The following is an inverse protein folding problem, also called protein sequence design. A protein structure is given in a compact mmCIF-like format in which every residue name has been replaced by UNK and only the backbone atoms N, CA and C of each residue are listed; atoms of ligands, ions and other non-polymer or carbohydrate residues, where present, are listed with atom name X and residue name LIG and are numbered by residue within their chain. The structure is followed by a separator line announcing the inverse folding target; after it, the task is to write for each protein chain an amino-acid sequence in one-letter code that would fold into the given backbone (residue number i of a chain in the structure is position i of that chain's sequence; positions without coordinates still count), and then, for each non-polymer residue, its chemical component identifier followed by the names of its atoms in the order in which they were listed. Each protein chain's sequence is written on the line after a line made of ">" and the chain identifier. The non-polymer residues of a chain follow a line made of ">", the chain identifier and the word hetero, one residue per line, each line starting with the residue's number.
data_IF_542289364300
#
_entry.id   IF_542289364300
#
_cell.length_a   1.000
_cell.length_b   1.000
_cell.length_c   1.000
_cell.angle_alpha   90.00
_cell.angle_beta   90.00
_cell.angle_gamma   90.00
#
_symmetry.space_group_name_H-M   'P 1'
#
loop_
_entity.id
_entity.type
_entity.pdbx_description
1 polymer ?
#
# COMPACT_ATOMS: atom_id res chain seq x y z
N UNK A 1 11.31 22.24 4.86
CA UNK A 1 11.01 20.81 5.40
C UNK A 1 9.89 20.51 4.08
N UNK A 2 9.07 21.02 3.99
CA UNK A 2 7.58 20.87 3.03
C UNK A 2 8.73 20.67 1.70
N UNK A 3 9.14 21.62 0.80
CA UNK A 3 9.69 22.03 -0.27
C UNK A 3 10.53 20.39 -0.67
N UNK A 4 11.47 20.16 0.38
CA UNK A 4 12.24 19.13 0.36
C UNK A 4 11.85 17.54 0.22
N UNK A 5 10.38 17.69 0.70
CA UNK A 5 9.56 16.61 -0.05
C UNK A 5 9.56 16.16 -1.34
N UNK A 6 8.76 17.43 -1.74
CA UNK A 6 8.36 17.45 -2.93
C UNK A 6 9.76 17.28 -4.39
N UNK A 7 11.02 18.30 -3.41
CA UNK A 7 12.29 17.74 -4.12
C UNK A 7 12.48 16.58 -4.48
N UNK A 8 12.59 16.12 -3.06
CA UNK A 8 12.95 14.66 -2.89
C UNK A 8 12.56 13.61 -3.29
N UNK A 9 11.08 13.61 -3.89
CA UNK A 9 9.62 12.90 -4.76
C UNK A 9 10.68 13.22 -6.41
N UNK A 10 10.35 14.16 -6.57
CA UNK A 10 10.72 14.41 -8.22
C UNK A 10 12.34 13.75 -8.15
N UNK A 11 13.50 14.09 -7.79
CA UNK A 11 14.86 13.47 -7.73
C UNK A 11 14.49 12.30 -7.39
N UNK A 12 14.45 11.50 -6.82
CA UNK A 12 14.01 10.28 -6.35
C UNK A 12 13.39 9.55 -7.74
N UNK A 13 12.50 10.21 -8.31
CA UNK A 13 11.71 9.46 -9.48
C UNK A 13 12.87 9.94 -10.92
N UNK A 14 13.32 11.05 -11.31
CA UNK A 14 14.20 11.56 -11.76
C UNK A 14 15.42 10.33 -11.70
N UNK A 15 16.35 9.96 -10.56
CA UNK A 15 17.15 8.67 -10.93
C UNK A 15 16.57 7.34 -11.47
N UNK A 16 15.27 7.12 -11.31
CA UNK A 16 14.64 6.26 -11.95
C UNK A 16 14.16 5.91 -13.20
N UNK A 17 13.92 7.07 -13.88
CA UNK A 17 13.76 7.56 -15.04
C UNK A 17 15.03 7.90 -15.94
N UNK A 18 16.26 8.03 -15.38
CA UNK A 18 17.70 7.92 -15.68
C UNK A 18 18.01 6.61 -15.87
N UNK A 19 17.94 5.97 -14.81
CA UNK A 19 18.42 4.92 -14.87
C UNK A 19 17.69 3.99 -16.16
N UNK A 20 16.77 4.10 -15.93
CA UNK A 20 15.75 3.35 -17.29
C UNK A 20 16.51 3.76 -18.30
N UNK A 21 16.43 4.92 -19.05
CA UNK A 21 17.37 5.46 -20.13
C UNK A 21 18.71 5.10 -20.37
N UNK A 22 19.14 4.49 -19.56
CA UNK A 22 20.86 4.37 -19.08
C UNK A 22 21.33 5.47 -19.11
N UNK A 23 21.05 6.67 -18.71
CA UNK A 23 21.83 7.48 -18.54
C UNK A 23 22.83 7.93 -17.08
N UNK A 24 23.86 8.38 -17.23
CA UNK A 24 24.19 8.29 -16.27
C UNK A 24 24.85 10.27 -16.20
N UNK A 25 25.58 10.64 -14.99
CA UNK A 25 24.79 10.10 -13.60
C UNK A 25 23.74 10.37 -13.40
N UNK A 26 23.25 9.40 -12.17
CA UNK A 26 21.74 9.75 -12.28
C UNK A 26 21.00 10.98 -11.56
N UNK A 27 21.76 11.28 -10.44
CA UNK A 27 22.09 12.14 -9.47
C UNK A 27 22.82 13.10 -9.21
N UNK A 28 22.91 14.48 -8.82
CA UNK A 28 23.99 15.05 -8.37
C UNK A 28 23.64 15.16 -6.45
N UNK A 29 22.72 14.79 -6.13
CA UNK A 29 22.60 14.58 -4.82
C UNK A 29 23.45 13.75 -3.64
N UNK A 30 24.25 14.26 -2.84
CA UNK A 30 25.15 13.10 -2.22
C UNK A 30 24.38 11.86 -1.33
N UNK A 31 23.44 12.34 -0.79
CA UNK A 31 22.41 11.48 0.45
C UNK A 31 21.58 10.61 -0.80
N UNK A 32 21.45 10.66 -1.89
CA UNK A 32 21.01 9.92 -3.08
C UNK A 32 22.06 8.98 -3.53
N UNK A 33 23.36 9.91 -3.79
CA UNK A 33 24.53 8.78 -3.84
C UNK A 33 24.69 7.74 -3.27
N UNK A 34 24.69 8.22 -2.15
CA UNK A 34 25.14 7.27 -0.38
C UNK A 34 24.45 6.43 -0.19
N UNK A 35 23.20 6.54 -0.22
CA UNK A 35 22.71 5.96 0.63
C UNK A 35 21.38 5.26 0.08
N UNK A 36 20.82 3.96 0.16
CA UNK A 36 19.83 3.24 -0.80
C UNK A 36 18.34 3.72 0.00
N UNK A 37 17.78 4.22 -0.98
CA UNK A 37 16.25 4.38 -0.90
C UNK A 37 15.55 3.40 -1.95
N UNK A 38 14.04 3.41 -1.29
CA UNK A 38 13.42 3.04 -2.08
C UNK A 38 12.72 3.49 -3.59
N UNK A 39 11.81 3.17 -4.40
CA UNK A 39 11.26 4.05 -5.88
C UNK A 39 10.06 4.97 -4.94
N UNK A 40 10.27 6.08 -5.71
CA UNK A 40 8.59 7.15 -5.26
C UNK A 40 7.73 6.45 -5.17
N UNK A 41 7.43 5.38 -6.61
CA UNK A 41 6.37 4.63 -6.82
C UNK A 41 6.57 3.75 -5.88
N UNK A 42 6.05 2.93 -4.96
CA UNK A 42 5.54 2.00 -4.77
C UNK A 42 5.80 0.41 -5.89
N UNK A 43 4.82 0.35 -6.59
CA UNK A 43 5.02 -0.74 -8.07
C UNK A 43 6.30 -0.90 -8.36
N UNK A 44 6.94 0.22 -8.55
CA UNK A 44 8.73 0.27 -8.94
C UNK A 44 9.77 -0.54 -8.08
N UNK A 45 9.54 -0.96 -6.72
CA UNK A 45 10.32 -1.60 -5.73
C UNK A 45 10.63 -3.06 -6.48
N UNK A 46 11.77 -3.89 -6.01
CA UNK A 46 12.01 -4.57 -6.22
C UNK A 46 10.80 -5.65 -5.69
N UNK A 47 10.34 -6.06 -4.63
CA UNK A 47 9.73 -7.10 -4.82
C UNK A 47 8.13 -7.00 -4.89
N UNK A 48 7.84 -5.99 -5.14
CA UNK A 48 6.03 -5.48 -6.17
C UNK A 48 6.80 -5.53 -7.64
N UNK A 49 7.40 -5.52 -7.95
CA UNK A 49 7.90 -6.23 -9.55
C UNK A 49 8.15 -7.59 -9.25
N UNK A 50 8.68 -8.18 -8.16
CA UNK A 50 8.69 -9.62 -8.36
C UNK A 50 7.25 -9.89 -8.05
N UNK A 51 6.67 -9.59 -7.41
CA UNK A 51 5.01 -10.01 -6.63
C UNK A 51 4.21 -10.05 -9.09
N UNK A 52 4.71 -8.92 -9.38
CA UNK A 52 4.10 -9.12 -10.61
C UNK A 52 4.30 -9.69 -11.86
N UNK A 53 5.74 -10.24 -11.47
CA UNK A 53 6.72 -10.58 -12.68
C UNK A 53 6.34 -12.25 -12.25
N UNK A 54 6.44 -12.45 -11.36
CA UNK A 54 7.12 -14.25 -10.67
C UNK A 54 6.05 -14.84 -9.98
N UNK A 55 5.37 -13.83 -8.98
CA UNK A 55 4.36 -14.45 -8.13
C UNK A 55 3.02 -14.40 -8.38
N UNK A 56 2.18 -13.88 -9.60
CA UNK A 56 1.35 -13.53 -9.93
C UNK A 56 0.70 -14.44 -10.85
N UNK A 57 1.82 -14.50 -12.06
CA UNK A 57 1.88 -15.79 -12.94
C UNK A 57 2.23 -16.88 -12.77
N UNK A 58 2.80 -17.48 -11.26
CA UNK A 58 3.14 -18.55 -11.83
C UNK A 58 2.43 -19.67 -11.23
N UNK A 59 0.94 -19.62 -11.76
CA UNK A 59 -0.12 -21.00 -11.66
C UNK A 59 -1.55 -20.11 -12.03
N UNK A 60 -2.48 -20.96 -11.30
CA UNK A 60 -3.35 -20.29 -11.89
C UNK A 60 -3.99 -19.01 -11.69
N UNK A 61 -4.87 -18.45 -12.69
CA UNK A 61 -5.12 -17.27 -12.72
C UNK A 61 -6.54 -17.26 -12.04
N UNK A 62 -7.07 -18.25 -11.08
CA UNK A 62 -8.29 -17.66 -10.40
C UNK A 62 -7.98 -16.75 -8.79
N UNK A 63 -9.11 -16.52 -8.62
CA UNK A 63 -8.83 -15.50 -7.44
C UNK A 63 -8.07 -15.87 -6.35
N UNK A 64 -8.71 -17.22 -6.08
CA UNK A 64 -7.79 -18.03 -4.80
C UNK A 64 -6.60 -18.31 -4.65
N UNK A 65 -5.96 -18.76 -6.08
CA UNK A 65 -4.90 -19.45 -6.13
C UNK A 65 -3.78 -18.65 -6.14
N UNK A 66 -4.09 -17.14 -6.86
CA UNK A 66 -3.71 -15.85 -6.76
C UNK A 66 -3.48 -15.76 -5.98
N UNK A 67 -4.59 -14.92 -4.79
CA UNK A 67 -4.17 -14.98 -3.76
C UNK A 67 -3.57 -15.35 -2.54
N UNK A 68 -3.56 -16.80 -2.97
CA UNK A 68 -2.63 -17.48 -1.99
C UNK A 68 -1.61 -17.44 -2.25
N UNK A 69 -1.31 -17.27 -3.35
CA UNK A 69 1.08 -16.89 -3.71
C UNK A 69 1.34 -15.37 -3.04
N UNK A 70 -0.16 -14.74 -3.65
CA UNK A 70 0.44 -13.41 -2.73
C UNK A 70 0.57 -13.37 -1.25
N UNK A 71 -0.64 -14.11 -0.82
CA UNK A 71 -0.20 -13.86 0.98
C UNK A 71 1.03 -14.87 1.33
N UNK A 72 1.54 -16.16 0.51
CA UNK A 72 2.44 -16.46 0.92
C UNK A 72 3.81 -15.64 1.06
N UNK A 73 3.64 -15.16 -0.75
CA UNK A 73 5.09 -14.08 -0.77
C UNK A 73 5.20 -13.19 0.33
N UNK A 74 4.09 -12.26 0.43
CA UNK A 74 4.01 -10.94 1.53
C UNK A 74 4.43 -12.24 2.89
N UNK A 75 4.02 -13.27 3.28
CA UNK A 75 4.35 -13.30 4.73
C UNK A 75 5.45 -13.19 5.11
N UNK A 76 6.78 -13.89 4.41
CA UNK A 76 7.67 -14.17 4.28
C UNK A 76 8.69 -12.97 3.50
N UNK A 77 8.10 -12.41 2.90
CA UNK A 77 8.23 -11.20 2.27
C UNK A 77 10.07 -11.52 1.48
N UNK A 78 10.18 -12.63 1.12
CA UNK A 78 11.91 -12.75 0.57
C UNK A 78 11.72 -13.92 -0.86
N UNK A 79 12.15 -13.03 -1.98
CA UNK A 79 12.69 -13.48 -2.99
C UNK A 79 13.44 -15.46 -2.35
N UNK A 80 14.45 -15.20 -2.05
CA UNK A 80 14.80 -16.49 -2.13
C UNK A 80 14.11 -17.69 -1.46
N UNK A 81 13.37 -16.94 -0.73
CA UNK A 81 12.18 -17.96 0.31
C UNK A 81 11.44 -18.84 -0.52
N UNK A 82 10.56 -17.63 -1.72
CA UNK A 82 10.10 -17.57 -2.42
C UNK A 82 10.69 -18.95 -3.68
N UNK A 83 11.52 -18.88 -3.96
CA UNK A 83 12.14 -19.45 -4.66
C UNK A 83 12.71 -20.96 -4.65
N UNK A 84 13.22 -21.14 -3.18
CA UNK A 84 13.20 -22.52 -2.41
C UNK A 84 11.66 -23.10 -2.47
N UNK A 85 10.78 -22.60 -2.30
CA UNK A 85 9.03 -22.99 -2.21
C UNK A 85 9.35 -23.82 -3.93
N UNK A 86 9.55 -22.79 -5.06
CA UNK A 86 9.28 -22.81 -6.27
C UNK A 86 10.26 -24.67 -6.55
N UNK A 87 11.18 -23.88 -5.95
CA UNK A 87 12.63 -25.84 -6.46
C UNK A 87 11.91 -26.84 -5.78
N UNK A 88 11.46 -26.63 -5.08
CA UNK A 88 11.04 -28.24 -4.29
C UNK A 88 9.41 -28.03 -4.89
N UNK A 89 8.31 -27.34 -4.42
CA UNK A 89 6.80 -27.71 -5.09
C UNK A 89 6.73 -27.48 -6.46
N UNK A 90 7.70 -26.71 -7.41
CA UNK A 90 6.59 -26.76 -8.32
C UNK A 90 6.30 -25.47 -8.46
N UNK A 91 4.77 -25.75 -9.04
CA UNK A 91 3.86 -24.44 -8.96
C UNK A 91 3.20 -24.14 -8.17
N UNK A 92 3.45 -23.57 -6.57
CA UNK A 92 2.73 -23.28 -5.45
C UNK A 92 1.44 -22.93 -5.60
N UNK A 93 0.65 -23.70 -5.33
CA UNK A 93 -1.08 -23.86 -5.00
C UNK A 93 -1.54 -24.01 -3.66
N UNK A 94 -2.42 -22.92 -3.79
CA UNK A 94 -3.59 -23.64 -2.53
C UNK A 94 -4.04 -24.69 -2.13
N UNK A 95 -4.33 -25.58 -3.52
CA UNK A 95 -4.74 -26.93 -3.92
C UNK A 95 -4.41 -27.93 -3.31
N UNK A 96 -2.97 -27.67 -3.08
CA UNK A 96 -2.01 -28.54 -2.65
C UNK A 96 -1.27 -27.90 -1.34
N UNK A 97 -1.56 -27.18 -0.76
CA UNK A 97 -1.01 -26.13 0.10
C UNK A 97 -1.21 -27.70 1.35
N UNK A 98 0.19 -28.01 1.94
CA UNK A 98 0.41 -28.46 3.18
C UNK A 98 0.99 -27.51 4.44
N UNK A 99 0.68 -27.63 5.38
CA UNK A 99 1.43 -26.95 6.31
C UNK A 99 2.94 -27.68 6.54
N UNK A 100 3.04 -28.94 6.56
CA UNK A 100 3.53 -29.68 7.71
C UNK A 100 4.89 -29.72 6.36
N UNK A 101 4.36 -29.71 4.77
CA UNK A 101 5.33 -29.84 3.78
C UNK A 101 6.19 -28.30 3.85
N UNK A 102 5.30 -27.40 4.05
CA UNK A 102 5.84 -25.94 3.60
C UNK A 102 7.04 -25.46 4.82
N UNK A 103 6.52 -26.32 5.96
CA UNK A 103 7.54 -26.52 7.30
C UNK A 103 9.09 -26.67 6.88
N UNK A 104 8.48 -28.02 6.65
CA UNK A 104 10.07 -28.81 6.02
C UNK A 104 10.44 -28.26 5.39
N UNK A 105 10.43 -27.50 3.95
CA UNK A 105 11.37 -26.78 3.36
C UNK A 105 11.61 -25.74 3.96
N UNK A 106 10.89 -24.85 4.36
CA UNK A 106 11.12 -23.80 5.48
C UNK A 106 12.30 -23.34 6.85
N UNK A 107 11.79 -24.83 7.69
CA UNK A 107 12.98 -25.33 8.71
C UNK A 107 14.24 -25.55 8.05
N UNK A 108 14.60 -25.75 7.03
CA UNK A 108 15.82 -26.52 6.72
C UNK A 108 16.89 -25.35 6.23
N UNK A 109 17.03 -23.69 5.96
CA UNK A 109 17.64 -23.39 5.52
C UNK A 109 16.97 -22.04 6.08
N UNK A 110 17.54 -20.78 7.06
CA UNK A 110 17.45 -19.71 7.04
C UNK A 110 18.76 -18.74 6.85
N UNK A 111 18.53 -17.52 6.67
CA UNK A 111 16.78 -16.40 6.76
C UNK A 111 15.88 -16.84 6.28
N UNK A 112 14.67 -17.20 6.40
CA UNK A 112 13.68 -17.13 5.66
C UNK A 112 12.88 -15.47 5.64
N UNK A 113 12.79 -14.50 6.17
CA UNK A 113 12.48 -13.62 5.91
C UNK A 113 13.27 -12.22 5.58
N UNK A 114 12.49 -11.13 4.64
CA UNK A 114 12.94 -10.42 4.49
C UNK A 114 13.02 -9.31 5.62
N UNK A 115 13.87 -8.27 5.37
CA UNK A 115 14.78 -7.27 6.56
C UNK A 115 13.33 -5.97 6.39
N UNK A 116 12.23 -6.18 5.81
CA UNK A 116 11.50 -5.06 5.38
C UNK A 116 9.64 -5.79 5.63
N UNK A 117 8.86 -4.89 6.10
CA UNK A 117 7.12 -5.02 6.21
C UNK A 117 7.07 -6.59 7.09
N UNK A 118 7.69 -6.37 7.80
CA UNK A 118 7.09 -7.83 8.29
C UNK A 118 6.19 -7.85 9.10
N UNK A 119 5.16 -9.10 9.02
CA UNK A 119 3.62 -9.79 9.78
C UNK A 119 4.47 -10.36 10.80
N UNK A 120 3.77 -9.87 12.26
CA UNK A 120 4.02 -10.60 13.41
C UNK A 120 3.72 -11.68 13.41
N UNK A 121 4.44 -12.53 13.98
CA UNK A 121 3.96 -14.15 13.97
C UNK A 121 2.62 -14.01 15.00
N UNK A 122 0.99 -14.61 14.77
CA UNK A 122 0.51 -14.82 15.51
C UNK A 122 0.25 -15.50 16.23
N UNK A 123 0.20 -15.24 17.81
CA UNK A 123 0.87 -16.02 19.12
C UNK A 123 -0.64 -17.22 19.45
N UNK A 124 -1.50 -16.27 18.87
CA UNK A 124 -2.89 -17.37 19.25
C UNK A 124 -3.64 -18.41 18.26
N UNK A 125 -2.31 -18.14 17.35
CA UNK A 125 -2.78 -19.37 16.19
C UNK A 125 -2.18 -20.86 16.64
N UNK A 126 -1.34 -20.61 17.91
CA UNK A 126 -0.65 -21.71 18.83
C UNK A 126 0.59 -22.00 17.32
N UNK A 127 1.53 -22.97 17.70
CA UNK A 127 2.71 -23.44 16.53
C UNK A 127 4.11 -22.94 17.88
N UNK A 128 4.91 -23.91 17.44
CA UNK A 128 6.00 -24.40 18.12
C UNK A 128 7.08 -22.56 17.98
N UNK A 129 6.93 -22.41 16.53
CA UNK A 129 7.79 -21.16 16.31
C UNK A 129 7.30 -20.34 15.22
N UNK A 130 7.73 -19.23 14.52
CA UNK A 130 7.38 -18.18 13.73
C UNK A 130 6.89 -18.77 12.58
N UNK A 131 7.78 -19.92 11.72
CA UNK A 131 7.27 -20.45 10.40
C UNK A 131 5.66 -21.09 10.57
N UNK A 132 5.29 -21.68 11.58
CA UNK A 132 4.45 -22.81 11.60
C UNK A 132 3.07 -21.62 11.86
N UNK A 133 3.16 -20.82 12.80
CA UNK A 133 2.32 -19.29 13.02
C UNK A 133 1.76 -19.24 11.88
N UNK A 134 2.71 -18.56 11.20
CA UNK A 134 2.54 -17.75 9.58
C UNK A 134 1.85 -18.79 8.73
N UNK A 135 2.26 -19.97 8.80
CA UNK A 135 1.04 -20.92 7.97
C UNK A 135 0.28 -21.51 8.15
N UNK A 136 -0.24 -21.16 9.82
CA UNK A 136 -1.27 -21.55 10.26
C UNK A 136 -2.07 -20.19 9.63
N UNK A 137 -1.71 -18.87 9.71
CA UNK A 137 -2.20 -17.53 9.45
C UNK A 137 -2.67 -17.38 7.82
N UNK A 138 -1.60 -18.50 7.11
CA UNK A 138 -2.03 -18.38 5.72
C UNK A 138 -3.37 -19.36 5.41
N UNK A 139 -3.21 -20.41 6.25
CA UNK A 139 -4.53 -21.73 6.38
C UNK A 139 -5.47 -20.51 6.54
N UNK A 140 -5.38 -20.42 7.82
CA UNK A 140 -6.91 -19.47 8.15
C UNK A 140 -7.75 -18.43 7.18
N UNK A 141 -6.45 -17.77 6.64
CA UNK A 141 -7.18 -16.98 5.35
C UNK A 141 -7.40 -17.08 4.71
N UNK A 142 -6.99 -18.25 4.20
CA UNK A 142 -7.55 -19.44 2.45
C UNK A 142 -8.81 -19.67 3.18
N UNK A 143 -8.81 -20.98 4.12
CA UNK A 143 -10.12 -21.44 4.71
C UNK A 143 -11.45 -20.74 5.08
N UNK A 144 -11.06 -19.36 5.35
CA UNK A 144 -12.26 -18.47 5.77
C UNK A 144 -12.94 -18.31 4.70
N UNK A 145 -12.23 -17.91 3.53
CA UNK A 145 -12.52 -17.44 1.78
C UNK A 145 -12.02 -15.99 2.02
N UNK A 146 -11.42 -15.68 2.48
CA UNK A 146 -10.43 -13.81 2.78
C UNK A 146 -10.78 -13.24 1.43
N UNK A 147 -10.17 -14.53 0.26
CA UNK A 147 -9.70 -13.60 -1.03
C UNK A 147 -11.60 -12.96 -1.28
N UNK A 148 -12.20 -13.64 -0.94
CA UNK A 148 -13.81 -13.78 -1.61
C UNK A 148 -14.10 -12.91 -1.05
N UNK A 149 -14.53 -13.06 0.11
CA UNK A 149 -15.07 -11.82 0.53
C UNK A 149 -14.77 -10.21 0.72
N UNK A 150 -13.10 -10.55 0.61
CA UNK A 150 -12.59 -8.80 0.36
C UNK A 150 -12.65 -8.38 -0.81
N UNK A 151 -13.19 -9.58 -2.10
CA UNK A 151 -13.70 -9.25 -3.45
C UNK A 151 -14.87 -8.36 -3.46
N UNK A 152 -15.29 -8.76 -2.31
CA UNK A 152 -17.09 -7.80 -2.26
C UNK A 152 -17.03 -6.10 -1.46
N UNK A 153 -16.11 -6.10 -1.67
CA UNK A 153 -15.10 -4.65 -1.06
C UNK A 153 -14.67 -3.68 -1.97
N UNK A 154 -15.10 -2.71 -2.22
CA UNK A 154 -15.19 -1.54 -3.10
C UNK A 154 -13.65 -0.66 -2.55
N UNK A 155 -13.78 -0.30 -1.09
CA UNK A 155 -12.78 0.81 -1.22
C UNK A 155 -11.73 0.33 -0.34
N UNK A 156 -10.80 0.69 -0.29
CA UNK A 156 -8.99 0.56 0.48
C UNK A 156 -9.31 0.56 1.85
N UNK A 157 -9.92 1.75 2.34
CA UNK A 157 -10.44 1.15 3.92
C UNK A 157 -11.13 0.66 4.57
N UNK A 158 -12.21 0.15 3.58
CA UNK A 158 -12.95 -0.93 4.49
C UNK A 158 -12.61 -2.54 4.05
N UNK A 159 -11.64 -2.26 3.41
CA UNK A 159 -11.02 -3.73 3.21
C UNK A 159 -9.75 -3.67 4.13
N UNK A 160 -9.30 -2.19 4.81
CA UNK A 160 -8.05 -2.54 5.73
C UNK A 160 -9.28 -2.89 7.27
N UNK A 161 -9.91 -2.47 7.35
CA UNK A 161 -11.22 -3.07 8.42
C UNK A 161 -11.13 -4.34 8.50
N UNK A 162 -11.67 -4.60 7.14
CA UNK A 162 -12.04 -6.09 7.32
C UNK A 162 -10.84 -7.24 7.47
N UNK A 163 -9.16 -6.76 7.06
CA UNK A 163 -7.98 -7.71 6.68
C UNK A 163 -7.69 -7.71 8.14
N UNK A 164 -8.07 -6.46 9.02
CA UNK A 164 -7.35 -6.19 10.41
C UNK A 164 -8.51 -7.14 11.33
N UNK A 165 -9.28 -8.06 10.92
CA UNK A 165 -10.19 -8.92 11.78
C UNK A 165 -9.06 -10.43 12.22
N UNK A 166 -8.05 -10.64 11.20
CA UNK A 166 -7.15 -11.79 11.40
C UNK A 166 -6.14 -11.46 12.40
N UNK A 167 -5.88 -12.39 12.82
CA UNK A 167 -4.40 -12.40 13.63
C UNK A 167 -3.07 -12.30 12.90
N UNK A 168 -2.52 -11.54 13.58
CA UNK A 168 -1.15 -11.07 12.96
C UNK A 168 -1.81 -10.08 11.65
N UNK A 169 -2.47 -9.73 11.43
CA UNK A 169 -2.98 -8.44 10.66
C UNK A 169 -3.26 -7.28 11.37
N UNK A 170 -1.99 -6.55 12.06
CA UNK A 170 -2.11 -4.68 12.20
C UNK A 170 -2.24 -4.29 11.48
N UNK A 171 -2.87 -2.97 11.13
CA UNK A 171 -2.86 -1.94 10.67
C UNK A 171 -2.50 -1.66 9.29
N UNK A 172 -1.12 -1.47 9.75
CA UNK A 172 0.70 -1.42 8.81
C UNK A 172 0.91 -2.90 7.80
N UNK A 173 0.20 -3.60 8.80
CA UNK A 173 0.66 -4.98 7.69
C UNK A 173 -0.69 -5.84 6.92
N UNK A 174 -1.50 -5.27 7.59
CA UNK A 174 -2.49 -5.59 6.54
C UNK A 174 -2.89 -4.68 5.72
N UNK A 175 -2.38 -3.58 5.84
CA UNK A 175 -2.14 -2.29 4.73
C UNK A 175 -1.62 -2.72 3.63
N UNK A 176 -0.24 -3.16 3.86
CA UNK A 176 0.85 -3.75 3.01
C UNK A 176 0.45 -4.90 2.27
N UNK A 177 -0.30 -6.01 2.98
CA UNK A 177 -0.87 -7.15 2.23
C UNK A 177 -1.91 -6.65 0.97
N UNK A 178 -2.71 -5.66 1.48
CA UNK A 178 -3.59 -5.10 -0.02
C UNK A 178 -3.50 -4.40 -0.70
N UNK A 179 -2.51 -3.79 -0.61
CA UNK A 179 -1.26 -3.30 -2.14
C UNK A 179 -0.80 -3.84 -2.33
N UNK A 180 -0.48 -5.12 -2.69
CA UNK A 180 0.15 -6.01 -3.22
C UNK A 180 -0.70 -6.92 -3.92
N UNK A 181 -2.03 -7.57 -2.86
CA UNK A 181 -3.04 -8.25 -3.46
C UNK A 181 -3.80 -7.11 -4.48
N UNK A 182 -3.76 -6.10 -4.32
CA UNK A 182 -4.05 -5.05 -5.38
C UNK A 182 -3.38 -4.75 -7.04
N UNK A 183 -2.64 -5.48 -6.56
CA UNK A 183 -1.55 -5.62 -8.00
C UNK A 183 -2.03 -6.46 -9.32
N UNK A 184 -2.94 -7.59 -8.28
CA UNK A 184 -3.26 -8.58 -9.54
C UNK A 184 -4.92 -8.13 -9.86
N UNK A 185 -5.45 -8.38 -11.20
CA UNK A 185 -6.83 -7.98 -11.60
C UNK A 185 -7.74 -8.24 -10.99
N UNK A 186 -8.12 -9.25 -9.87
CA UNK A 186 -9.09 -9.55 -9.28
C UNK A 186 -9.64 -8.73 -7.90
N UNK A 187 -8.46 -7.79 -8.03
CA UNK A 187 -8.87 -6.00 -6.75
C UNK A 187 -9.09 -5.15 -7.47
N UNK A 188 -9.43 -4.48 -6.85
CA UNK A 188 -9.28 -2.72 -7.65
C UNK A 188 -9.72 -1.56 -6.85
N UNK A 189 -9.28 -1.78 -5.80
CA UNK A 189 -9.13 -0.49 -4.94
C UNK A 189 -8.13 0.55 -4.96
N UNK A 190 -8.96 2.01 -4.92
CA UNK A 190 -8.50 3.13 -5.26
C UNK A 190 -7.27 3.57 -4.41
N UNK A 191 -6.17 3.87 -5.02
CA UNK A 191 -5.04 4.06 -4.19
C UNK A 191 -4.47 5.77 -3.98
N UNK A 192 -5.75 6.46 -4.74
CA UNK A 192 -5.57 7.83 -5.35
C UNK A 192 -5.21 8.85 -3.65
N UNK A 193 -6.62 8.84 -2.89
CA UNK A 193 -7.11 9.54 -2.13
C UNK A 193 -6.58 9.52 -0.46
N UNK A 194 -6.25 8.08 -0.22
CA UNK A 194 -6.50 7.67 1.31
C UNK A 194 -5.29 6.67 1.73
N UNK A 195 -4.78 7.06 2.53
CA UNK A 195 -3.65 6.02 3.02
C UNK A 195 -3.56 6.12 4.46
N UNK A 196 -2.54 4.80 5.13
CA UNK A 196 -2.75 4.34 6.35
C UNK A 196 -1.17 4.97 6.63
N UNK A 197 -0.49 5.60 7.45
CA UNK A 197 0.63 5.62 7.93
C UNK A 197 1.24 4.85 8.59
N UNK A 198 2.05 4.10 7.85
CA UNK A 198 3.25 3.18 8.75
C UNK A 198 4.18 4.29 9.90
N UNK A 199 4.84 3.63 10.98
CA UNK A 199 5.97 4.38 11.36
C UNK A 199 7.10 4.85 11.12
N UNK A 200 7.11 4.74 9.94
CA UNK A 200 8.30 5.78 9.09
C UNK A 200 7.68 7.11 8.59
N UNK A 201 6.48 6.87 7.94
CA UNK A 201 5.70 7.50 7.41
C UNK A 201 5.08 8.67 8.72
N UNK A 202 4.80 7.88 9.64
CA UNK A 202 4.44 8.91 10.94
C UNK A 202 5.28 9.86 11.05
N UNK A 203 6.63 9.54 11.07
CA UNK A 203 7.83 9.98 11.43
C UNK A 203 8.40 11.33 10.44
N UNK A 204 7.88 10.90 9.52
CA UNK A 204 8.10 11.97 8.06
C UNK A 204 7.34 13.07 8.13
N UNK A 205 5.69 12.62 8.70
CA UNK A 205 5.06 13.65 8.88
C UNK A 205 5.16 14.68 10.14
N UNK A 206 5.84 14.26 10.93
CA UNK A 206 6.05 14.81 12.08
C UNK A 206 7.44 16.11 11.95
N UNK A 207 8.12 15.61 10.72
CA UNK A 207 9.21 16.47 10.31
C UNK A 207 8.50 17.68 9.54
N UNK A 208 7.51 17.63 8.84
CA UNK A 208 6.76 18.31 8.27
C UNK A 208 5.89 19.06 8.73
N UNK A 209 4.99 18.75 9.84
CA UNK A 209 3.83 19.42 10.67
C UNK A 209 4.39 19.42 11.65
N UNK A 210 5.42 18.88 12.68
CA UNK A 210 5.33 18.65 14.36
C UNK A 210 4.17 17.87 14.65
N UNK A 211 4.87 17.39 15.80
CA UNK A 211 3.94 16.65 16.98
C UNK A 211 2.87 16.69 16.47
N UNK A 212 2.14 17.45 16.54
CA UNK A 212 0.37 17.09 16.40
C UNK A 212 -0.07 16.30 15.29
N UNK A 213 0.37 16.34 14.13
CA UNK A 213 -0.06 15.41 13.41
C UNK A 213 -0.09 14.07 13.76
N UNK A 214 0.00 13.84 15.15
CA UNK A 214 0.05 12.21 15.10
C UNK A 214 -1.50 12.04 15.78
N UNK A 215 -1.97 10.68 15.31
CA UNK A 215 -3.42 10.88 15.79
C UNK A 215 -4.08 11.10 14.36
N UNK A 216 -3.51 11.57 13.43
CA UNK A 216 -4.14 12.83 11.86
C UNK A 216 -3.31 12.32 10.87
N UNK A 217 -2.42 11.16 11.02
CA UNK A 217 -1.56 11.08 9.86
C UNK A 217 -2.51 10.82 8.28
N UNK A 218 -3.59 10.24 8.50
CA UNK A 218 -4.05 9.41 7.23
C UNK A 218 -4.62 11.44 6.54
N UNK A 219 -5.20 12.02 7.84
CA UNK A 219 -5.53 13.39 7.23
C UNK A 219 -4.55 14.24 6.50
N UNK A 220 -3.45 14.35 7.32
CA UNK A 220 -2.22 15.06 6.34
C UNK A 220 -1.58 14.26 5.05
N UNK A 221 -1.96 12.76 5.00
CA UNK A 221 -1.77 12.32 3.69
C UNK A 221 -2.48 12.77 2.93
N UNK A 222 -3.87 12.48 3.06
CA UNK A 222 -4.53 13.36 2.01
C UNK A 222 -4.92 14.73 1.57
N UNK A 223 -4.13 15.55 2.83
CA UNK A 223 -3.90 16.82 2.40
C UNK A 223 -2.44 17.17 1.67
N UNK A 224 -1.80 16.09 1.64
CA UNK A 224 -0.78 16.08 0.96
C UNK A 224 -1.21 15.98 -0.42
N UNK A 225 -1.78 15.01 -0.47
CA UNK A 225 -2.37 14.63 -1.95
C UNK A 225 -3.24 15.38 -2.88
N UNK A 226 -4.47 16.09 -1.89
CA UNK A 226 -5.02 17.12 -2.50
C UNK A 226 -4.31 18.62 -2.72
N UNK A 227 -3.26 18.97 -2.17
CA UNK A 227 -2.42 20.38 -2.47
C UNK A 227 -1.40 20.11 -3.09
N UNK A 228 -0.89 18.74 -3.92
CA UNK A 228 0.57 18.43 -4.68
C UNK A 228 0.54 19.41 -5.67
N UNK A 229 -0.20 19.56 -6.35
CA UNK A 229 -0.19 20.70 -7.52
C UNK A 229 -0.13 21.88 -6.86
N UNK A 230 -0.13 22.98 -6.40
CA UNK A 230 0.17 23.96 -5.57
C UNK A 230 1.60 24.18 -5.38
N UNK A 231 2.03 23.04 -4.71
CA UNK A 231 3.82 22.89 -4.82
C UNK A 231 3.99 22.53 -5.48
N UNK A 232 3.91 21.78 -6.47
CA UNK A 232 4.32 21.16 -7.86
C UNK A 232 4.85 22.25 -8.32
N UNK A 233 3.34 23.81 -8.79
CA UNK A 233 4.03 24.71 -9.54
C UNK A 233 4.64 25.87 -8.96
N UNK A 234 4.77 25.48 -8.01
CA UNK A 234 5.52 26.89 -6.41
C UNK A 234 6.72 26.77 -6.88
N UNK A 235 7.03 25.46 -6.75
CA UNK A 235 8.66 24.79 -6.85
C UNK A 235 8.83 24.79 -8.85
N UNK A 236 8.13 24.98 -9.51
CA UNK A 236 8.04 24.43 -10.89
C UNK A 236 8.96 23.44 -11.66
N UNK A 237 8.42 22.30 -10.34
CA UNK A 237 8.97 21.19 -10.65
C UNK A 237 7.42 20.36 -11.29
N UNK A 238 8.16 19.79 -12.38
CA UNK A 238 7.13 19.02 -13.26
C UNK A 238 6.41 17.23 -12.66
N UNK A 239 5.10 17.24 -11.68
CA UNK A 239 5.08 16.11 -11.34
C UNK A 239 5.29 14.90 -11.76
N UNK A 240 6.04 14.12 -10.73
CA UNK A 240 6.65 12.42 -10.95
C UNK A 240 4.65 11.97 -11.55
N UNK A 241 5.34 10.96 -12.34
CA UNK A 241 3.88 10.68 -13.07
C UNK A 241 4.07 8.59 -12.90
N UNK A 242 3.25 8.07 -12.34
CA UNK A 242 3.63 6.65 -12.44
C UNK A 242 3.46 6.22 -13.75
N UNK A 243 2.28 6.51 -14.97
CA UNK A 243 2.01 6.49 -16.06
C UNK A 243 1.06 7.55 -16.27
N UNK A 244 1.13 7.52 -17.79
CA UNK A 244 0.60 8.91 -18.43
C UNK A 244 -0.73 9.58 -17.98
N UNK A 245 -1.32 8.62 -17.86
CA UNK A 245 -2.77 9.34 -17.49
C UNK A 245 -2.77 9.34 -15.77
N UNK A 246 -1.99 9.18 -14.93
CA UNK A 246 -1.80 9.92 -13.41
C UNK A 246 -1.97 11.24 -13.65
N UNK A 247 -2.88 12.14 -12.65
CA UNK A 247 -2.16 13.42 -13.02
C UNK A 247 -1.56 14.24 -11.40
N UNK A 248 -0.81 12.91 -10.56
CA UNK A 248 0.27 12.98 -9.98
C UNK A 248 0.37 11.59 -9.15
N UNK A 249 1.14 11.91 -7.87
CA UNK A 249 1.29 10.61 -6.93
C UNK A 249 -0.07 10.48 -6.07
N UNK A 250 -0.21 9.29 -6.01
CA UNK A 250 -1.07 8.82 -5.36
C UNK A 250 -1.29 9.35 -3.58
N UNK A 251 -1.91 9.17 -2.48
CA UNK A 251 -2.10 8.57 -1.23
C UNK A 251 -1.26 7.93 -1.17
N UNK A 252 -1.11 6.86 -1.28
CA UNK A 252 -0.41 5.27 -1.06
C UNK A 252 1.34 5.88 -1.21
N UNK A 253 1.27 6.72 -2.45
CA UNK A 253 2.93 6.73 -2.80
C UNK A 253 3.07 7.86 -2.14
N UNK A 254 2.73 8.61 -1.69
CA UNK A 254 2.88 9.71 -0.77
C UNK A 254 2.85 9.10 0.81
N UNK A 255 2.22 8.08 0.72
CA UNK A 255 2.71 7.25 2.74
C UNK A 255 3.93 6.80 2.64
N UNK A 256 4.52 6.00 1.41
CA UNK A 256 5.52 5.35 0.98
C UNK A 256 6.44 6.19 0.74
N UNK A 257 6.63 7.42 0.00
CA UNK A 257 7.30 8.37 0.33
C UNK A 257 7.98 8.80 1.62
N UNK A 258 6.92 9.27 2.41
CA UNK A 258 7.09 9.77 3.93
C UNK A 258 7.73 9.14 4.61
N UNK A 259 7.47 7.67 4.42
CA UNK A 259 9.05 6.87 5.05
C UNK A 259 10.38 6.96 4.73
N UNK A 260 11.01 7.13 3.53
CA UNK A 260 12.42 7.23 2.45
C UNK A 260 12.59 8.66 2.99
N UNK A 261 11.45 9.59 2.87
CA UNK A 261 11.99 10.85 3.56
C UNK A 261 12.16 11.48 4.77
N UNK A 262 11.82 11.01 5.83
CA UNK A 262 12.13 10.59 7.39
C UNK A 262 13.76 10.61 7.39
N UNK A 263 13.91 9.31 6.61
CA UNK A 263 15.11 8.71 6.28
C UNK A 263 16.47 9.62 5.71
N UNK A 264 16.26 10.03 4.36
CA UNK A 264 16.57 11.18 3.53
C UNK A 264 17.04 12.55 4.61
N UNK A 265 15.55 13.05 5.36
CA UNK A 265 15.90 14.00 6.39
C UNK A 265 17.10 13.77 7.57
N UNK A 266 16.95 12.97 7.62
CA UNK A 266 18.27 12.28 9.06
C UNK A 266 19.78 12.73 8.91
N UNK A 267 20.26 13.01 7.25
CA UNK A 267 21.40 13.62 6.80
C UNK A 267 20.72 14.97 6.39
N UNK A 268 19.79 15.17 5.56
CA UNK A 268 19.56 16.83 5.11
C UNK A 268 19.00 17.67 6.69
N UNK A 269 18.67 17.42 7.62
CA UNK A 269 18.35 18.01 8.36
C UNK A 269 18.86 17.47 10.04
N UNK A 270 20.16 17.69 10.05
CA UNK A 270 20.75 16.03 11.43
C UNK A 270 20.54 17.30 12.77
N UNK A 271 20.04 18.51 12.54
CA UNK A 271 19.04 18.59 13.99
C UNK A 271 17.81 18.29 14.08
N UNK A 272 17.31 17.88 13.22
CA UNK A 272 15.60 17.32 13.67
C UNK A 272 15.68 16.70 13.74
N UNK A 273 16.36 15.95 15.07
CA UNK A 273 15.71 14.49 15.74
C UNK A 273 14.27 13.97 16.23
N UNK A 274 13.16 13.30 15.22
CA UNK A 274 12.32 12.71 15.67
C UNK A 274 12.97 11.70 16.53
N UNK A 275 13.13 10.66 15.75
CA UNK A 275 13.11 9.11 16.72
C UNK A 275 14.48 8.17 16.37
N UNK A 276 14.79 8.61 14.94
CA UNK A 276 15.99 7.99 14.16
C UNK A 276 17.34 8.78 13.58
N UNK A 277 18.26 8.57 13.87
CA UNK A 277 19.34 9.57 13.61
C UNK A 277 20.37 9.32 12.40
N UNK A 278 20.27 7.31 12.18
CA UNK A 278 21.30 6.85 11.09
C UNK A 278 20.50 6.30 9.92
N UNK A 279 21.28 6.34 9.24
CA UNK A 279 20.80 5.51 7.81
C UNK A 279 21.83 3.97 7.73
N UNK A 280 21.27 2.86 7.70
CA UNK A 280 21.82 1.73 7.93
C UNK A 280 22.26 1.57 6.47
N UNK A 281 21.87 1.54 5.36
CA UNK A 281 21.67 0.94 4.19
C UNK A 281 22.57 1.87 3.01
N UNK A 282 23.77 1.65 2.84
CA UNK A 282 24.83 2.14 1.73
C UNK A 282 23.71 1.43 0.53
N UNK A 283 23.79 3.02 -1.05
CA UNK A 283 23.59 2.64 -2.02
C UNK A 283 24.90 1.49 -2.72
N UNK A 284 24.57 0.46 -3.26
CA UNK A 284 24.88 -0.55 -4.17
C UNK A 284 24.46 -0.83 -5.36
N UNK A 285 24.64 -0.65 -6.55
CA UNK A 285 24.24 -0.59 -7.75
C UNK A 285 24.51 -2.37 -7.91
N UNK A 286 22.78 -2.65 -8.61
CA UNK A 286 22.17 -3.53 -8.70
C UNK A 286 22.79 -3.84 -10.37
N UNK A 287 22.88 -5.46 -10.42
CA UNK A 287 24.05 -5.57 -11.75
C UNK A 287 22.06 -6.45 -12.38
N UNK A 288 21.13 -6.65 -11.58
CA UNK A 288 19.80 -7.66 -12.39
C UNK A 288 19.41 -6.19 -13.04
N UNK A 289 18.71 -6.74 -14.60
CA UNK A 289 17.96 -5.77 -15.03
C UNK A 289 16.83 -5.28 -14.35
N UNK A 290 16.78 -3.90 -14.51
CA UNK A 290 15.32 -3.39 -13.85
C UNK A 290 13.86 -3.17 -14.99
N UNK A 291 12.98 -4.12 -14.20
CA UNK A 291 11.77 -4.21 -15.25
C UNK A 291 11.28 -3.32 -14.48
N UNK A 292 10.34 -2.01 -15.14
CA UNK A 292 9.33 -0.90 -14.90
C UNK A 292 8.14 -1.77 -15.27
N UNK A 293 7.55 -3.08 -14.78
CA UNK A 293 5.86 -3.14 -15.17
C UNK A 293 4.98 -3.04 -14.21
N UNK A 294 3.76 -2.42 -15.01
CA UNK A 294 2.18 -1.96 -14.38
C UNK A 294 1.65 -3.28 -14.31
N UNK A 295 0.95 -3.03 -13.36
CA UNK A 295 -0.83 -3.89 -13.01
C UNK A 295 -1.24 -3.58 -14.80
N UNK A 296 -1.77 -4.75 -15.25
CA UNK A 296 -2.36 -4.59 -16.34
C UNK A 296 -3.61 -3.59 -15.96
N UNK A 297 -4.73 -3.92 -15.19
CA UNK A 297 -5.63 -2.71 -15.27
C UNK A 297 -4.99 -1.20 -15.22
N UNK A 298 -4.35 -1.14 -14.89
CA UNK A 298 -3.83 1.13 -14.90
C UNK A 298 -3.46 1.42 -16.26
N UNK A 299 -3.22 0.23 -16.72
CA UNK A 299 -2.38 0.63 -18.82
C UNK A 299 -3.69 0.49 -19.28
N UNK A 300 -4.90 -0.19 -18.91
CA UNK A 300 -5.92 -0.71 -20.04
C UNK A 300 -6.89 0.63 -19.96
N UNK A 301 -7.09 0.82 -21.38
CA UNK A 301 -7.59 2.57 -21.55
C UNK A 301 -8.81 2.81 -20.81
N UNK A 302 -8.99 3.96 -20.39
CA UNK A 302 -10.51 4.25 -19.91
C UNK A 302 -11.93 3.63 -20.39
N UNK A 303 -12.03 3.32 -21.57
CA UNK A 303 -13.32 2.64 -22.40
C UNK A 303 -13.24 1.06 -21.87
N UNK A 304 -11.82 0.53 -21.10
CA UNK A 304 -11.60 -0.55 -20.96
C UNK A 304 -12.07 -0.65 -18.92
N UNK A 305 -12.03 0.10 -18.67
CA UNK A 305 -12.53 -0.18 -17.37
C UNK A 305 -13.91 0.54 -17.24
N UNK A 306 -14.32 -1.06 -16.65
CA UNK A 306 -16.24 -0.79 -16.97
C UNK A 306 -16.44 0.27 -15.79
N UNK A 307 -17.16 1.42 -16.14
CA UNK A 307 -17.20 1.76 -14.93
C UNK A 307 -18.42 1.15 -14.22
N UNK A 308 -18.37 1.17 -13.15
CA UNK A 308 -18.67 0.42 -12.13
C UNK A 308 -20.27 1.42 -12.10
N UNK A 309 -20.86 1.23 -12.03
CA UNK A 309 -22.18 1.95 -12.05
C UNK A 309 -22.50 1.53 -10.09
N UNK A 310 -22.61 3.28 -10.19
CA UNK A 310 -23.16 3.40 -8.55
C UNK A 310 -24.05 2.61 -8.44
N UNK A 311 -24.49 1.56 -7.07
CA UNK A 311 -25.73 0.89 -6.98
C UNK A 311 -26.69 1.61 -7.15
N UNK A 312 -28.10 1.29 -7.52
CA UNK A 312 -28.89 1.76 -7.57
C UNK A 312 -29.36 2.29 -6.25
N UNK A 313 -30.28 3.93 -6.46
CA UNK A 313 -30.29 4.52 -5.59
C UNK A 313 -31.95 4.17 -4.45
N UNK A 314 -31.60 3.68 -3.07
CA UNK A 314 -32.66 2.97 -2.42
C UNK A 314 -33.60 4.17 -2.51
N UNK A 315 -34.64 3.56 -3.04
CA UNK A 315 -36.28 4.66 -2.51
C UNK A 315 -37.17 3.86 -1.47
N UNK A 316 -37.01 4.19 -0.54
CA UNK A 316 -38.34 4.48 0.35
C UNK A 316 -39.02 5.34 1.03
N UNK A 317 -40.50 5.53 0.86
CA UNK A 317 -41.48 6.85 0.99
C UNK A 317 -41.65 7.77 -0.19
N UNK A 318 -41.27 7.38 -1.35
CA UNK A 318 -40.73 8.28 -2.09
C UNK A 318 -39.37 8.91 -2.17
N UNK A 319 -39.24 8.98 -1.25
CA UNK A 319 -37.57 9.76 -1.07
C UNK A 319 -36.25 8.54 -1.50
N UNK A 320 -35.41 9.43 -1.80
CA UNK A 320 -34.20 8.84 -2.57
C UNK A 320 -32.86 8.42 -1.40
N UNK A 321 -32.28 7.53 -1.20
CA UNK A 321 -31.69 7.48 0.04
C UNK A 321 -30.08 6.69 -0.93
N UNK A 322 -29.05 7.05 -0.08
CA UNK A 322 -27.50 6.83 -0.87
C UNK A 322 -27.19 6.30 0.44
N UNK A 323 -25.94 4.75 0.10
CA UNK A 323 -26.01 4.24 1.29
C UNK A 323 -24.39 5.27 1.03
N UNK A 324 -23.59 4.98 2.77
CA UNK A 324 -22.45 6.05 2.94
C UNK A 324 -21.60 4.67 2.86
N UNK A 325 -20.28 4.49 2.21
CA UNK A 325 -19.19 3.88 2.23
C UNK A 325 -18.02 3.95 3.35
N UNK A 326 -18.00 5.81 3.39
CA UNK A 326 -17.37 5.93 4.55
C UNK A 326 -17.17 8.06 4.64
N UNK A 327 -16.52 8.13 5.68
CA UNK A 327 -16.34 9.44 6.07
C UNK A 327 -14.96 10.05 5.20
N UNK A 328 -14.88 10.59 4.61
CA UNK A 328 -12.91 11.13 3.96
C UNK A 328 -13.11 11.90 4.85
N UNK A 329 -13.48 13.15 4.95
CA UNK A 329 -13.19 14.08 6.32
C UNK A 329 -14.20 14.72 7.04
N UNK A 330 -14.15 15.43 8.12
CA UNK A 330 -14.90 16.01 9.15
C UNK A 330 -14.80 17.50 8.85
N UNK A 331 -15.31 18.17 9.18
CA UNK A 331 -14.53 19.79 9.52
C UNK A 331 -16.06 20.41 10.70
N UNK A 332 -15.01 20.37 12.03
CA UNK A 332 -15.93 20.33 13.29
C UNK A 332 -16.25 18.59 13.53
N UNK A 333 -17.46 19.51 14.85
CA UNK A 333 -18.11 17.79 15.27
C UNK A 333 -19.40 17.70 14.37
N UNK A 334 -19.74 18.02 13.65
CA UNK A 334 -21.17 18.13 12.63
C UNK A 334 -21.36 18.21 10.94
N UNK A 335 -20.32 18.33 10.72
CA UNK A 335 -19.96 18.15 9.20
C UNK A 335 -19.45 17.61 8.59
N UNK A 336 -19.69 16.06 8.05
CA UNK A 336 -18.72 15.28 6.97
C UNK A 336 -18.53 15.40 6.30
N UNK A 337 -17.94 15.13 5.35
CA UNK A 337 -17.40 15.06 3.81
C UNK A 337 -17.53 13.15 3.74
N UNK A 338 -18.38 12.92 3.08
CA UNK A 338 -19.06 11.62 2.63
C UNK A 338 -18.99 10.82 1.48
N UNK A 339 -18.12 9.96 1.41
CA UNK A 339 -17.87 9.20 -0.03
C UNK A 339 -19.52 8.27 0.07
N UNK A 340 -19.89 8.25 -1.22
CA UNK A 340 -21.25 7.44 -1.29
C UNK A 340 -21.00 5.98 -1.77
N UNK A 341 -21.21 5.13 -1.40
CA UNK A 341 -21.13 3.55 -2.06
C UNK A 341 -21.41 3.44 -3.50
N UNK A 342 -20.26 3.21 -4.18
CA UNK A 342 -20.21 3.37 -5.60
C UNK A 342 -19.79 4.41 -6.71
N UNK A 343 -19.70 5.77 -5.57
CA UNK A 343 -19.55 6.82 -6.79
C UNK A 343 -18.18 7.28 -6.28
N UNK A 344 -17.73 8.10 -7.44
CA UNK A 344 -16.56 8.51 -7.57
C UNK A 344 -16.28 9.94 -6.49
N UNK A 345 -15.14 9.91 -6.18
CA UNK A 345 -14.44 10.97 -5.57
C UNK A 345 -15.17 12.70 -5.39
N UNK A 346 -14.66 12.99 -6.46
CA UNK A 346 -15.61 14.49 -7.44
C UNK A 346 -17.56 14.41 -6.88
N UNK A 347 -17.96 13.29 -6.44
CA UNK A 347 -19.51 12.87 -6.03
C UNK A 347 -19.42 12.89 -4.24
N UNK A 348 -18.55 13.61 -3.73
CA UNK A 348 -18.46 13.33 -2.55
C UNK A 348 -19.16 14.75 -2.17
N UNK A 349 -20.12 14.42 -1.50
CA UNK A 349 -20.79 15.90 -0.26
C UNK A 349 -20.63 16.21 0.98
N UNK A 350 -20.59 17.10 1.24
CA UNK A 350 -20.66 17.62 2.97
C UNK A 350 -21.97 17.50 3.51
N UNK A 351 -22.33 16.52 4.17
CA UNK A 351 -23.31 16.03 4.93
C UNK A 351 -23.52 16.45 6.50
N UNK A 352 -24.26 17.15 7.45
CA UNK A 352 -24.76 17.08 8.67
C UNK A 352 -24.79 15.37 8.94
N UNK A 353 -24.78 15.62 10.44
CA UNK A 353 -24.92 14.03 11.05
C UNK A 353 -26.80 13.43 11.05
N UNK A 354 -27.43 14.15 10.95
CA UNK A 354 -28.87 14.07 10.19
C UNK A 354 -29.03 13.29 9.17
N UNK A 355 -28.42 13.65 8.23
CA UNK A 355 -28.41 13.12 6.98
C UNK A 355 -27.50 11.87 6.73
N UNK A 356 -27.19 11.40 7.76
CA UNK A 356 -25.98 9.77 7.62
C UNK A 356 -27.00 9.30 8.31
N UNK A 357 -28.24 8.83 8.82
CA UNK A 357 -29.21 7.67 9.36
C UNK A 357 -29.07 7.27 10.74
N UNK A 358 -29.56 6.32 10.50
CA UNK A 358 -29.82 5.81 12.24
C UNK A 358 -27.91 4.55 11.96
N UNK A 359 -27.59 4.14 11.19
CA UNK A 359 -26.23 3.84 10.54
C UNK A 359 -25.02 4.34 10.96
N UNK A 360 -24.84 5.66 11.02
CA UNK A 360 -24.36 6.48 10.68
C UNK A 360 -23.39 6.87 12.16
N UNK A 361 -24.25 6.26 13.26
CA UNK A 361 -23.79 5.93 14.89
C UNK A 361 -22.57 5.16 14.53
N UNK A 362 -22.46 4.12 14.07
CA UNK A 362 -21.35 3.22 13.38
C UNK A 362 -20.21 3.79 12.80
N UNK A 363 -20.19 4.34 11.23
CA UNK A 363 -19.92 4.89 10.54
C UNK A 363 -18.63 6.30 11.36
N UNK A 364 -19.66 6.55 12.36
CA UNK A 364 -18.96 8.07 13.17
C UNK A 364 -18.17 7.25 14.45
N UNK A 365 -18.71 6.88 14.83
CA UNK A 365 -17.66 5.92 16.20
C UNK A 365 -16.59 5.26 15.66
N UNK A 366 -16.04 4.81 14.71
CA UNK A 366 -15.07 4.53 13.91
C UNK A 366 -14.37 5.78 13.53
N UNK A 367 -14.30 6.74 13.57
CA UNK A 367 -13.30 8.52 13.51
C UNK A 367 -13.30 8.84 14.84
#
# INVERSE_FOLDING_TARGET
>A
VMDTLWYWMRERHSIHERRRAGQTPWTEDPILQDYKFTNLFRVFDRNTQFILNEVIPDGPSDLTETSFRIILFRTFNRIETWRRLRDHFGKLKWATFEIDDYYSVLAAESPIYGHAYFIPAPNVLGGHDNPTKHLRMIYLLMVSGFPTELKKLHHLKDALGFAQLYPGLGQFTAFQLLLDLNMCDHFNFSEEEWAVAGPGASDGLVRIFGKEVRGSESLAITWLWENQHEYWSQLSITPPLRHSTNKGVSAVDIEHALCEFDKYCRKKFPDIVIRRTVIKARFMPSREPYTGNLPKKWTRSAAAKAIMQPPPAIRRNGEVYYEVSHVVMTSGKSRFLVRWLGYEPDEDTWEGAENLGENAGQVLADW
#
